data_IF_861631909908
#
_entry.id   IF_861631909908
#
_cell.length_a   1.000
_cell.length_b   1.000
_cell.length_c   1.000
_cell.angle_alpha   90.00
_cell.angle_beta   90.00
_cell.angle_gamma   90.00
#
_symmetry.space_group_name_H-M   'P 1'
#
loop_
_entity.id
_entity.type
_entity.pdbx_description
1 polymer ?
#
# COMPACT_ATOMS: atom_id res chain seq x y z
N UNK A 1 12.11 2.50 20.05
CA UNK A 1 10.46 3.47 20.89
C UNK A 1 11.03 3.46 22.01
N UNK A 2 10.60 2.23 22.81
CA UNK A 2 10.58 1.74 24.30
C UNK A 2 9.22 1.68 24.60
N UNK A 3 8.19 1.98 24.02
CA UNK A 3 6.84 1.92 24.08
C UNK A 3 5.92 0.86 23.23
N UNK A 4 5.38 -0.41 24.03
CA UNK A 4 4.68 -1.52 23.67
C UNK A 4 3.47 -1.07 22.61
N UNK A 5 3.79 -0.12 21.81
CA UNK A 5 2.06 0.33 20.84
C UNK A 5 2.53 0.27 19.49
N UNK A 6 1.42 -0.27 18.84
CA UNK A 6 1.61 -0.18 17.44
C UNK A 6 -0.01 0.53 16.74
N UNK A 7 0.79 1.04 15.50
CA UNK A 7 -0.38 1.50 14.75
C UNK A 7 -0.94 0.53 13.78
N UNK A 8 -2.29 0.27 13.82
CA UNK A 8 -2.94 -0.57 13.15
C UNK A 8 -4.11 0.20 12.40
N UNK A 9 -4.03 0.57 10.93
CA UNK A 9 -4.91 1.09 10.46
C UNK A 9 -5.09 0.09 8.88
N UNK A 10 -6.86 0.97 8.17
CA UNK A 10 -6.48 0.31 7.06
C UNK A 10 -5.69 0.47 6.06
N UNK A 11 -5.19 -1.05 5.47
CA UNK A 11 -4.35 -0.65 4.57
C UNK A 11 -5.04 -0.88 2.73
N UNK A 12 -4.72 0.36 2.65
CA UNK A 12 -5.59 0.90 1.82
C UNK A 12 -5.16 2.50 1.65
N UNK A 13 -5.41 3.44 -0.06
CA UNK A 13 -5.05 4.58 0.01
C UNK A 13 -6.57 4.98 0.39
N UNK A 14 -6.65 6.46 0.35
CA UNK A 14 -7.76 7.27 0.09
C UNK A 14 -8.78 6.85 -0.38
N UNK A 15 -10.00 6.39 -0.12
CA UNK A 15 -10.93 6.34 -1.01
C UNK A 15 -11.20 4.75 -1.59
N UNK A 16 -9.78 4.06 -1.31
CA UNK A 16 -10.16 2.62 -2.02
C UNK A 16 -10.62 1.48 -0.91
N UNK A 17 -10.85 0.61 -0.85
CA UNK A 17 -11.40 -0.22 -0.37
C UNK A 17 -10.01 -0.92 0.31
N UNK A 18 -10.02 -1.51 1.51
CA UNK A 18 -8.98 -2.41 2.05
C UNK A 18 -8.36 -3.85 1.25
N UNK A 19 -7.41 -3.65 0.78
CA UNK A 19 -6.63 -4.76 -0.02
C UNK A 19 -7.42 -6.27 0.22
N UNK A 20 -7.66 -7.23 -0.69
CA UNK A 20 -8.30 -8.33 -0.60
C UNK A 20 -7.00 -9.19 -1.21
N UNK A 21 -6.51 -8.98 -2.22
CA UNK A 21 -5.51 -9.76 -2.82
C UNK A 21 -4.08 -9.46 -2.76
N UNK A 22 -2.83 -10.32 -2.84
CA UNK A 22 -1.56 -10.24 -2.27
C UNK A 22 -1.30 -8.97 -4.06
N UNK A 23 -1.95 -8.95 -5.15
CA UNK A 23 -1.53 -8.12 -6.15
C UNK A 23 -2.40 -6.62 -5.58
N UNK A 24 -3.37 -6.73 -5.08
CA UNK A 24 -4.31 -5.48 -4.62
C UNK A 24 -3.23 -4.84 -3.38
N UNK A 25 -1.90 -5.19 -2.43
CA UNK A 25 -1.50 -5.14 -1.23
C UNK A 25 -0.50 -4.79 -2.10
N UNK A 26 0.42 -5.51 -3.20
CA UNK A 26 1.09 -4.82 -3.94
C UNK A 26 0.95 -3.49 -4.18
N UNK A 27 -0.52 -3.37 -5.18
CA UNK A 27 -0.39 -1.86 -6.38
C UNK A 27 -0.35 -0.92 -4.83
N UNK A 28 -0.95 -0.98 -3.63
CA UNK A 28 -1.33 -0.36 -2.19
C UNK A 28 0.14 0.29 -1.84
N UNK A 29 1.03 -0.93 -1.62
CA UNK A 29 2.04 -0.89 -1.51
C UNK A 29 3.05 0.02 -2.25
N UNK A 30 2.82 -0.13 -3.79
CA UNK A 30 3.68 0.85 -4.50
C UNK A 30 2.99 2.40 -4.96
N UNK A 31 1.63 2.09 -4.13
CA UNK A 31 1.20 4.12 -4.13
C UNK A 31 1.37 4.73 -3.12
N UNK A 32 1.91 4.06 -1.89
CA UNK A 32 2.28 4.62 -0.88
C UNK A 32 3.51 5.17 -0.47
N UNK A 33 3.49 5.93 0.35
CA UNK A 33 5.16 5.74 1.03
C UNK A 33 5.45 4.89 2.26
N UNK A 34 4.92 3.81 2.27
CA UNK A 34 5.52 2.49 3.27
C UNK A 34 6.19 1.85 2.57
N UNK A 35 7.46 1.99 3.76
CA UNK A 35 9.13 1.40 3.27
C UNK A 35 8.88 -0.16 2.99
N UNK A 36 8.18 -1.07 3.75
CA UNK A 36 8.01 -2.48 3.45
C UNK A 36 6.49 -3.36 3.22
N UNK A 37 6.86 -3.90 2.97
CA UNK A 37 4.84 -4.82 2.70
C UNK A 37 5.36 -6.37 2.80
N UNK A 38 4.25 -6.52 4.02
CA UNK A 38 4.87 -8.24 4.46
C UNK A 38 3.36 -9.25 3.82
N UNK A 39 3.77 -10.04 3.21
CA UNK A 39 2.88 -10.69 2.34
C UNK A 39 2.97 -12.15 2.33
N UNK A 40 2.36 -12.64 3.62
CA UNK A 40 2.94 -14.60 3.62
C UNK A 40 3.97 -14.74 4.41
N UNK A 41 4.51 -15.55 3.99
CA UNK A 41 6.27 -15.55 3.76
C UNK A 41 7.09 -14.57 3.28
N UNK A 42 6.96 -13.41 2.63
CA UNK A 42 7.44 -12.87 1.75
C UNK A 42 7.38 -11.38 2.30
N UNK A 43 8.97 -10.98 2.32
CA UNK A 43 9.15 -9.48 2.99
C UNK A 43 9.54 -8.87 1.57
N UNK A 44 9.16 -7.65 1.07
CA UNK A 44 9.25 -6.57 0.39
C UNK A 44 10.02 -5.31 0.88
N UNK A 45 11.36 -4.67 0.39
CA UNK A 45 11.61 -3.90 0.58
C UNK A 45 11.09 -2.79 -0.84
N UNK A 46 10.93 -1.59 -0.58
CA UNK A 46 10.65 -0.47 -1.35
C UNK A 46 11.30 -0.46 -2.36
N UNK A 47 12.79 -0.16 -1.81
CA UNK A 47 13.89 0.46 -2.61
C UNK A 47 14.33 -0.73 -3.23
N UNK A 48 13.77 -1.94 -3.33
CA UNK A 48 14.19 -3.17 -4.21
C UNK A 48 13.56 -3.28 -4.96
N UNK A 49 12.08 -2.64 -5.18
CA UNK A 49 11.37 -2.74 -6.17
C UNK A 49 11.32 -1.66 -7.30
N UNK A 50 11.10 -1.91 -8.70
CA UNK A 50 11.16 -1.33 -9.68
C UNK A 50 10.51 -0.17 -9.70
N UNK A 51 10.97 0.96 -10.62
CA UNK A 51 10.07 2.36 -10.27
C UNK A 51 8.39 2.16 -10.70
N UNK A 52 7.43 2.47 -9.79
CA UNK A 52 6.24 2.65 -10.27
C UNK A 52 5.80 3.60 -11.51
N UNK A 53 5.35 3.43 -12.24
CA UNK A 53 4.65 4.14 -13.23
C UNK A 53 2.63 3.88 -13.06
N UNK A 54 2.16 4.57 -13.04
CA UNK A 54 0.87 5.18 -12.92
C UNK A 54 0.81 5.23 -14.61
N UNK A 55 -0.13 4.17 -14.87
CA UNK A 55 -0.36 4.23 -16.26
C UNK A 55 -1.84 4.97 -16.14
N UNK A 56 -2.87 5.22 -15.22
CA UNK A 56 -3.94 5.87 -15.04
C UNK A 56 -4.11 6.27 -13.77
N UNK A 57 -4.65 7.74 -13.59
CA UNK A 57 -5.13 8.21 -12.36
C UNK A 57 -6.17 8.00 -11.75
N UNK A 58 -5.95 7.13 -10.91
CA UNK A 58 -6.87 6.87 -10.25
C UNK A 58 -7.78 7.33 -9.56
N UNK A 59 -7.50 8.49 -9.27
CA UNK A 59 -7.74 9.34 -8.23
C UNK A 59 -9.23 10.03 -8.78
N UNK A 60 -9.20 9.80 -10.52
CA UNK A 60 -10.02 10.76 -11.08
C UNK A 60 -11.36 9.54 -10.42
N UNK A 61 -11.31 8.29 -11.02
CA UNK A 61 -12.72 7.62 -10.96
C UNK A 61 -12.94 6.91 -9.49
N UNK A 62 -12.04 8.08 -8.21
CA UNK A 62 -12.83 7.93 -7.01
C UNK A 62 -13.50 9.19 -6.53
N UNK A 63 -14.71 9.21 -6.32
CA UNK A 63 -15.15 10.19 -6.04
C UNK A 63 -14.68 11.24 -4.46
N UNK A 64 -13.80 12.11 -4.34
CA UNK A 64 -14.14 13.14 -3.86
C UNK A 64 -14.65 13.34 -2.67
N UNK A 65 -15.04 12.49 -1.62
CA UNK A 65 -16.00 12.71 -0.50
C UNK A 65 -15.98 14.48 0.14
#
# INVERSE_FOLDING_TARGET
TGCAVLVNTSFNVRGEPIVCTPADAYRCFMRTHMDHLVVGPFLLSKEGQPAWTEEVDWRTDIPLD
#
